data_IF_977868942711
#
_entry.id   IF_977868942711
#
_cell.length_a   1.000
_cell.length_b   1.000
_cell.length_c   1.000
_cell.angle_alpha   90.00
_cell.angle_beta   90.00
_cell.angle_gamma   90.00
#
_symmetry.space_group_name_H-M   'P 1'
#
loop_
_entity.id
_entity.type
_entity.pdbx_description
1 polymer ?
#
# COMPACT_ATOMS: atom_id res chain seq x y z
N UNK A 1 64.41 18.06 -32.95
CA UNK A 1 63.33 17.37 -33.45
C UNK A 1 63.09 16.23 -32.13
N UNK A 2 62.17 16.37 -31.30
CA UNK A 2 61.46 16.06 -31.12
C UNK A 2 61.84 15.68 -29.12
N UNK A 3 60.81 16.25 -28.48
CA UNK A 3 61.08 15.97 -27.16
C UNK A 3 60.40 14.25 -26.52
N UNK A 4 61.05 13.82 -25.67
CA UNK A 4 60.12 12.86 -24.53
C UNK A 4 60.55 13.80 -23.36
N UNK A 5 59.86 14.27 -22.17
CA UNK A 5 59.76 14.70 -20.92
C UNK A 5 59.48 13.38 -20.14
N UNK A 6 60.69 12.70 -19.56
CA UNK A 6 59.78 11.82 -18.35
C UNK A 6 59.44 12.38 -17.28
N UNK A 7 58.27 13.03 -17.14
CA UNK A 7 57.66 13.05 -15.42
C UNK A 7 56.89 11.66 -14.83
N UNK A 8 58.15 11.34 -13.40
CA UNK A 8 57.02 10.62 -13.06
C UNK A 8 56.39 11.51 -11.79
N UNK A 9 55.16 11.25 -12.08
CA UNK A 9 53.86 12.00 -11.39
C UNK A 9 53.69 10.43 -10.37
N UNK A 10 54.08 10.91 -8.85
CA UNK A 10 53.56 10.29 -7.65
C UNK A 10 51.71 10.92 -7.63
N UNK A 11 51.44 9.50 -7.65
CA UNK A 11 50.00 10.00 -7.64
C UNK A 11 49.72 8.95 -6.13
N UNK A 12 49.22 10.33 -4.95
CA UNK A 12 49.44 9.13 -3.90
C UNK A 12 47.46 9.29 -4.08
N UNK A 13 46.85 8.04 -3.92
CA UNK A 13 45.66 7.66 -3.55
C UNK A 13 45.07 8.17 -2.48
N UNK A 14 44.59 9.06 -2.16
CA UNK A 14 43.54 9.68 -0.51
C UNK A 14 42.14 8.73 -1.07
N UNK A 15 42.25 7.55 -0.35
CA UNK A 15 40.80 6.92 -0.59
C UNK A 15 40.00 7.08 0.87
N UNK A 16 38.98 8.33 0.57
CA UNK A 16 38.23 8.80 1.68
C UNK A 16 37.19 8.20 1.81
N UNK A 17 37.31 7.56 2.80
CA UNK A 17 36.07 6.57 3.57
C UNK A 17 34.44 7.68 3.49
N UNK A 18 33.82 7.67 2.32
CA UNK A 18 32.52 8.39 3.02
C UNK A 18 31.64 7.14 3.97
N UNK A 19 31.86 7.23 5.25
CA UNK A 19 31.07 7.13 6.38
C UNK A 19 29.92 7.66 6.34
N UNK A 20 29.18 7.00 5.60
CA UNK A 20 27.02 7.62 5.69
C UNK A 20 26.85 7.10 7.13
N UNK A 21 26.33 8.07 8.46
CA UNK A 21 25.74 7.66 9.49
C UNK A 21 24.89 7.56 9.45
N UNK A 22 23.98 6.53 8.73
CA UNK A 22 22.84 6.59 9.03
C UNK A 22 21.98 6.97 10.75
N UNK A 23 21.60 8.17 11.20
CA UNK A 23 21.03 8.37 12.46
C UNK A 23 19.59 7.91 12.44
N UNK A 24 19.48 6.61 12.29
CA UNK A 24 18.32 6.21 12.72
C UNK A 24 17.15 6.34 14.30
N UNK A 25 17.19 8.10 14.22
CA UNK A 25 16.43 8.11 15.43
C UNK A 25 15.00 6.99 15.59
N UNK A 26 14.99 6.35 16.92
CA UNK A 26 13.97 5.15 17.25
C UNK A 26 13.10 6.68 18.40
N UNK A 27 12.34 6.73 17.60
CA UNK A 27 11.43 8.16 18.28
C UNK A 27 10.58 6.62 19.20
N UNK A 28 10.63 7.57 20.54
CA UNK A 28 10.09 7.09 21.81
C UNK A 28 9.25 7.74 22.21
N UNK A 29 7.58 6.83 22.40
CA UNK A 29 6.41 6.76 22.15
C UNK A 29 5.58 7.77 23.06
N UNK A 30 5.84 8.42 23.72
CA UNK A 30 6.37 9.66 24.97
C UNK A 30 6.46 10.92 24.02
N UNK A 31 7.01 11.14 22.76
CA UNK A 31 7.04 12.40 22.38
C UNK A 31 6.06 12.39 21.00
N UNK A 32 5.17 11.63 20.99
CA UNK A 32 4.41 11.47 19.47
C UNK A 32 3.42 12.32 20.45
N UNK A 33 2.60 12.72 19.11
CA UNK A 33 1.18 13.85 19.58
C UNK A 33 0.46 12.49 19.67
N UNK A 34 -0.58 13.29 20.82
CA UNK A 34 -1.99 12.10 21.30
C UNK A 34 -3.06 11.66 20.09
N UNK A 35 -3.51 10.53 19.45
CA UNK A 35 -4.28 10.16 19.00
C UNK A 35 -5.90 10.56 19.05
N UNK A 36 -6.37 11.06 17.80
CA UNK A 36 -7.46 11.55 17.78
C UNK A 36 -8.41 11.28 17.06
N UNK A 37 -9.35 10.90 17.12
CA UNK A 37 -10.66 10.33 16.19
C UNK A 37 -10.96 11.33 15.01
N UNK A 38 -10.97 10.89 14.08
CA UNK A 38 -11.68 11.70 12.73
C UNK A 38 -13.32 11.31 12.55
N UNK A 39 -14.18 11.76 12.31
CA UNK A 39 -15.68 11.75 11.77
C UNK A 39 -15.98 11.09 10.73
N UNK A 40 -16.85 9.92 10.91
CA UNK A 40 -16.44 8.93 10.02
C UNK A 40 -17.05 9.76 8.69
N UNK A 41 -16.67 8.99 7.33
CA UNK A 41 -17.20 9.21 6.07
C UNK A 41 -18.48 8.98 5.84
N UNK A 42 -19.54 9.61 5.12
CA UNK A 42 -21.10 9.66 5.33
C UNK A 42 -21.48 8.31 4.83
N UNK A 43 -21.18 7.73 4.16
CA UNK A 43 -21.33 6.50 3.52
C UNK A 43 -21.03 5.15 4.72
N UNK A 44 -19.87 5.17 5.28
CA UNK A 44 -19.73 4.52 6.68
C UNK A 44 -20.91 4.95 7.80
N UNK A 45 -21.44 5.77 7.94
CA UNK A 45 -22.05 6.81 8.81
C UNK A 45 -23.35 6.02 8.74
N UNK A 46 -23.97 5.96 7.64
CA UNK A 46 -25.01 5.63 6.93
C UNK A 46 -25.14 4.32 6.63
N UNK A 47 -23.88 3.33 6.59
CA UNK A 47 -23.88 2.06 6.82
C UNK A 47 -24.62 1.15 8.18
N UNK A 48 -26.16 0.15 7.82
CA UNK A 48 -26.53 -0.67 8.37
C UNK A 48 -26.36 -2.08 7.87
N UNK A 49 -26.10 -2.91 9.00
CA UNK A 49 -26.45 -4.23 8.43
C UNK A 49 -26.92 -5.01 9.47
N UNK A 50 -27.93 -6.49 8.81
CA UNK A 50 -28.24 -7.14 9.98
C UNK A 50 -27.47 -8.30 10.81
N UNK A 51 -26.39 -8.10 9.83
CA UNK A 51 -25.00 -8.92 10.09
C UNK A 51 -24.41 -8.22 10.95
N UNK A 52 -24.25 -8.14 12.52
CA UNK A 52 -23.38 -7.43 13.33
C UNK A 52 -21.98 -7.95 14.06
N UNK A 53 -21.67 -9.38 13.18
CA UNK A 53 -20.36 -9.57 12.85
C UNK A 53 -19.14 -8.84 12.18
N UNK A 54 -18.01 -8.40 13.25
CA UNK A 54 -17.12 -8.13 12.50
C UNK A 54 -15.80 -8.75 12.68
N UNK A 55 -14.33 -8.54 12.44
CA UNK A 55 -13.27 -8.98 12.62
C UNK A 55 -11.63 -8.40 13.71
N UNK A 56 -12.94 -7.01 14.06
CA UNK A 56 -11.72 -5.96 14.27
C UNK A 56 -10.93 -6.34 15.31
N UNK A 57 -10.83 -7.67 16.13
CA UNK A 57 -9.60 -8.32 17.09
C UNK A 57 -8.79 -8.57 15.98
N UNK A 58 -8.97 -9.37 14.87
CA UNK A 58 -7.68 -9.25 14.26
C UNK A 58 -7.08 -8.58 14.00
N UNK A 59 -7.12 -6.90 14.26
CA UNK A 59 -6.48 -6.23 13.16
C UNK A 59 -5.75 -4.95 14.54
N UNK A 60 -4.65 -4.93 13.84
CA UNK A 60 -3.56 -4.31 14.92
C UNK A 60 -3.14 -3.30 14.54
N UNK A 61 -3.11 -2.00 15.58
CA UNK A 61 -2.79 -1.03 15.30
C UNK A 61 -1.65 -0.40 15.19
N UNK A 62 -1.01 0.22 13.59
CA UNK A 62 0.32 0.75 13.52
C UNK A 62 0.54 1.89 14.41
N UNK A 63 1.94 2.30 14.86
CA UNK A 63 2.86 3.51 15.34
C UNK A 63 1.81 4.73 15.23
N UNK A 64 1.33 4.72 14.15
CA UNK A 64 0.44 5.69 14.12
C UNK A 64 -0.75 5.55 13.94
N UNK A 65 -1.33 4.44 15.17
CA UNK A 65 -2.69 4.65 15.18
C UNK A 65 -3.45 3.29 13.73
N UNK A 66 -4.83 3.23 13.72
CA UNK A 66 -5.17 2.49 12.42
C UNK A 66 -5.31 3.61 11.36
N UNK A 67 -5.02 2.31 10.38
CA UNK A 67 -4.71 3.34 9.24
C UNK A 67 -6.78 3.40 8.55
N UNK A 68 -6.26 5.57 8.56
CA UNK A 68 -7.22 6.04 8.11
C UNK A 68 -7.10 6.81 7.19
N UNK A 69 -7.96 7.18 5.69
CA UNK A 69 -8.68 8.10 5.18
C UNK A 69 -8.98 9.52 5.76
N UNK A 70 -8.39 10.47 5.74
CA UNK A 70 -9.41 11.48 6.44
C UNK A 70 -10.03 13.03 5.10
N UNK A 71 -9.22 12.81 3.98
CA UNK A 71 -9.47 13.80 3.03
C UNK A 71 -10.36 12.95 1.82
N UNK A 72 -11.06 13.68 1.41
CA UNK A 72 -12.21 12.96 0.52
C UNK A 72 -12.64 13.32 -0.94
N UNK A 73 -12.40 12.46 -2.18
CA UNK A 73 -12.18 11.22 -2.43
C UNK A 73 -11.04 10.86 -2.19
N UNK A 74 -10.50 9.66 -1.95
CA UNK A 74 -8.80 8.87 -1.60
C UNK A 74 -8.70 8.97 -3.60
N UNK A 75 -7.44 9.66 -3.75
CA UNK A 75 -7.54 9.43 -5.15
C UNK A 75 -6.43 8.30 -5.26
N UNK A 76 -6.79 7.67 -6.46
CA UNK A 76 -6.38 5.92 -7.08
C UNK A 76 -5.58 6.59 -8.28
N UNK A 77 -4.42 6.19 -8.72
CA UNK A 77 -3.40 6.14 -9.90
C UNK A 77 -3.31 4.51 -10.25
N UNK A 78 -3.45 3.96 -11.67
CA UNK A 78 -3.61 3.38 -11.95
C UNK A 78 -2.22 3.87 -13.16
N UNK A 79 -1.41 2.39 -12.82
CA UNK A 79 -0.26 2.41 -14.20
C UNK A 79 -0.46 2.52 -15.63
N UNK A 80 -0.45 3.30 -16.29
CA UNK A 80 -0.75 3.39 -17.62
C UNK A 80 0.20 2.06 -18.65
N UNK A 81 -0.14 1.85 -19.71
CA UNK A 81 0.66 1.05 -20.46
C UNK A 81 2.04 1.84 -21.10
N UNK A 82 2.92 0.65 -21.10
CA UNK A 82 4.67 1.01 -21.75
C UNK A 82 3.96 1.26 -23.31
N UNK A 83 5.01 1.89 -23.79
CA UNK A 83 4.40 2.61 -25.35
C UNK A 83 5.22 1.65 -25.63
N UNK A 84 5.59 0.55 -25.69
CA UNK A 84 5.82 -0.66 -26.42
C UNK A 84 5.75 -1.67 -26.36
N UNK A 85 4.45 -1.94 -26.03
CA UNK A 85 3.44 -2.94 -25.66
C UNK A 85 3.01 -3.59 -27.04
N UNK A 86 3.17 -4.92 -27.06
CA UNK A 86 2.74 -5.87 -28.18
C UNK A 86 1.07 -5.55 -28.58
N UNK A 87 0.22 -5.48 -29.49
CA UNK A 87 -1.23 -5.67 -29.54
C UNK A 87 -2.05 -6.58 -28.19
N UNK A 88 -1.20 -7.99 -28.18
CA UNK A 88 -1.94 -9.06 -26.99
C UNK A 88 -0.99 -8.43 -25.77
N UNK A 89 -0.09 -7.36 -25.37
CA UNK A 89 0.26 -6.78 -24.03
C UNK A 89 -0.87 -6.15 -23.72
N UNK A 90 -0.91 -5.06 -24.53
CA UNK A 90 -1.78 -3.95 -24.81
C UNK A 90 -3.31 -4.68 -24.00
N UNK A 91 -3.38 -5.84 -24.71
CA UNK A 91 -4.93 -6.07 -24.26
C UNK A 91 -5.10 -6.82 -23.17
N UNK A 92 -3.88 -7.57 -22.40
CA UNK A 92 -3.86 -8.29 -21.31
C UNK A 92 -3.55 -6.84 -20.38
N UNK A 93 -3.11 -5.59 -20.83
CA UNK A 93 -3.16 -4.50 -19.75
C UNK A 93 -4.53 -3.88 -19.66
N UNK A 94 -5.24 -4.26 -20.36
CA UNK A 94 -6.38 -3.33 -20.85
C UNK A 94 -7.58 -4.15 -19.49
N UNK A 95 -7.31 -5.59 -19.40
CA UNK A 95 -7.96 -6.52 -18.95
C UNK A 95 -7.45 -6.13 -17.57
N UNK A 96 -6.24 -5.88 -17.16
CA UNK A 96 -5.53 -5.56 -15.54
C UNK A 96 -6.46 -4.19 -15.47
N UNK A 97 -6.22 -3.16 -16.08
CA UNK A 97 -7.08 -2.16 -15.77
C UNK A 97 -8.12 -2.27 -15.70
N UNK A 98 -9.16 -2.94 -16.13
CA UNK A 98 -10.58 -3.29 -16.26
C UNK A 98 -11.22 -4.04 -15.10
N UNK A 99 -10.29 -5.11 -14.23
CA UNK A 99 -10.22 -5.19 -13.15
C UNK A 99 -9.78 -4.59 -12.14
N UNK A 100 -8.56 -3.83 -12.01
CA UNK A 100 -8.87 -2.44 -10.97
C UNK A 100 -10.07 -1.83 -10.93
N UNK A 101 -10.66 -1.38 -12.10
CA UNK A 101 -11.61 -0.64 -11.73
C UNK A 101 -12.90 -1.29 -11.13
N UNK A 102 -12.68 -2.63 -11.91
CA UNK A 102 -14.06 -3.16 -11.10
C UNK A 102 -13.88 -3.26 -9.35
N UNK A 103 -12.19 -3.58 -8.90
CA UNK A 103 -11.99 -3.28 -7.39
C UNK A 103 -12.29 -2.31 -6.81
N UNK A 104 -12.23 -1.17 -7.46
CA UNK A 104 -12.40 0.10 -7.01
C UNK A 104 -13.98 0.59 -6.93
N UNK A 105 -14.64 0.14 -8.21
CA UNK A 105 -16.15 0.01 -8.06
C UNK A 105 -16.88 -0.50 -6.65
N UNK A 106 -16.46 -1.95 -6.28
CA UNK A 106 -17.00 -2.36 -4.95
C UNK A 106 -16.92 -1.41 -4.27
N UNK A 107 -15.59 -0.83 -3.98
CA UNK A 107 -15.22 -0.53 -2.52
C UNK A 107 -15.87 1.18 -2.78
N UNK A 108 -16.18 1.46 -3.43
CA UNK A 108 -16.56 3.41 -3.67
C UNK A 108 -17.70 3.17 -3.18
N UNK A 109 -18.54 2.41 -3.21
CA UNK A 109 -20.05 2.35 -2.21
C UNK A 109 -19.52 2.56 -0.78
N UNK A 110 -18.90 2.34 -0.13
CA UNK A 110 -17.98 2.19 1.21
C UNK A 110 -17.20 3.61 1.00
N UNK A 111 -16.51 3.46 0.52
CA UNK A 111 -15.30 4.50 1.01
C UNK A 111 -15.32 5.72 -0.97
N UNK A 112 -15.07 6.88 -0.56
CA UNK A 112 -15.34 7.18 -2.03
C UNK A 112 -13.85 7.69 -2.36
N UNK A 113 -13.55 6.85 -3.79
CA UNK A 113 -12.58 6.70 -4.43
C UNK A 113 -12.71 7.47 -5.90
N UNK A 114 -11.41 8.13 -6.62
CA UNK A 114 -11.06 8.81 -7.75
C UNK A 114 -9.90 8.53 -8.36
N UNK A 115 -10.28 7.85 -10.35
CA UNK A 115 -9.49 7.91 -10.39
C UNK A 115 -8.20 9.23 -10.41
N UNK A 116 -6.94 9.28 -10.72
CA UNK A 116 -5.81 10.64 -10.85
C UNK A 116 -5.21 9.79 -12.31
N UNK A 117 -5.12 10.60 -13.47
CA UNK A 117 -3.47 9.99 -14.32
C UNK A 117 -2.20 10.62 -13.48
N UNK A 118 -2.26 11.35 -12.43
CA UNK A 118 -0.62 11.53 -11.98
C UNK A 118 -0.41 10.66 -10.83
N UNK A 119 0.41 9.81 -10.47
CA UNK A 119 0.99 9.46 -9.17
C UNK A 119 1.37 10.32 -8.18
N UNK A 120 1.35 11.27 -8.30
CA UNK A 120 2.23 12.25 -7.60
C UNK A 120 0.89 12.82 -6.81
N UNK A 121 -0.31 12.84 -7.39
CA UNK A 121 -1.57 13.35 -6.45
C UNK A 121 -2.25 12.44 -6.18
N UNK A 122 -1.89 10.70 -6.07
CA UNK A 122 -2.62 9.68 -6.01
C UNK A 122 -2.18 9.48 -4.17
N UNK A 123 -3.06 8.73 -3.59
CA UNK A 123 -2.87 8.66 -2.27
C UNK A 123 -2.56 6.95 -2.24
N UNK A 124 -3.77 6.66 -3.58
CA UNK A 124 -3.07 5.11 -3.46
C UNK A 124 -2.51 4.64 -4.92
N UNK A 125 -1.46 4.08 -5.15
CA UNK A 125 -1.23 3.88 -6.30
C UNK A 125 -1.16 2.38 -6.58
N UNK A 126 -1.54 1.89 -7.48
CA UNK A 126 -1.67 0.64 -8.46
C UNK A 126 -0.95 0.28 -9.89
N UNK A 127 0.38 -0.73 -9.24
CA UNK A 127 0.89 -1.03 -10.11
C UNK A 127 1.01 -2.75 -10.57
N UNK A 128 0.94 -2.81 -12.43
CA UNK A 128 1.11 -4.24 -12.65
C UNK A 128 2.21 -4.99 -13.19
N UNK A 129 2.69 -4.99 -11.59
CA UNK A 129 4.16 -5.90 -11.34
C UNK A 129 4.31 -6.90 -10.26
N UNK A 130 5.55 -7.75 -10.52
CA UNK A 130 5.73 -8.77 -9.65
C UNK A 130 5.81 -7.98 -8.12
N UNK A 131 5.26 -8.35 -7.35
CA UNK A 131 5.45 -7.80 -5.65
C UNK A 131 6.85 -7.77 -5.56
N UNK A 132 7.52 -7.11 -4.80
CA UNK A 132 8.92 -7.02 -4.83
C UNK A 132 9.72 -8.07 -3.29
N UNK A 133 10.38 -8.94 -3.49
CA UNK A 133 10.84 -9.27 -2.37
C UNK A 133 12.51 -8.61 -2.24
N UNK A 134 12.12 -8.81 -0.79
CA UNK A 134 13.85 -8.70 -0.12
C UNK A 134 14.03 -10.17 0.45
N UNK A 135 14.80 -10.68 0.24
CA UNK A 135 15.24 -12.20 0.36
C UNK A 135 16.26 -12.02 1.93
N UNK A 136 15.39 -12.33 3.06
CA UNK A 136 15.87 -12.31 4.22
C UNK A 136 16.75 -13.77 4.15
N UNK A 137 18.03 -13.33 4.59
CA UNK A 137 19.49 -14.04 5.29
C UNK A 137 18.77 -14.77 6.91
N UNK A 138 18.49 -15.93 7.04
CA UNK A 138 18.10 -16.30 7.81
C UNK A 138 19.32 -16.89 8.68
N UNK A 139 18.80 -15.64 9.92
CA UNK A 139 20.51 -15.46 11.08
C UNK A 139 20.58 -16.73 11.57
N UNK A 140 19.96 -17.86 11.94
CA UNK A 140 20.26 -18.99 12.53
C UNK A 140 20.98 -20.02 11.52
N UNK A 141 20.42 -19.87 10.32
CA UNK A 141 21.02 -21.20 8.99
C UNK A 141 22.12 -20.19 8.16
N UNK A 142 22.05 -18.68 7.91
CA UNK A 142 22.86 -18.73 6.83
C UNK A 142 22.27 -18.49 5.62
N UNK A 143 21.19 -19.26 5.19
CA UNK A 143 20.75 -19.43 3.98
C UNK A 143 19.70 -18.71 3.73
N UNK A 144 19.25 -18.97 2.46
CA UNK A 144 18.40 -17.34 2.06
C UNK A 144 17.19 -17.99 2.44
N UNK A 145 16.23 -17.20 2.91
CA UNK A 145 14.48 -17.67 2.85
C UNK A 145 14.44 -16.63 1.62
N UNK A 146 13.86 -17.41 0.38
CA UNK A 146 13.25 -17.24 -0.87
C UNK A 146 11.88 -17.31 -0.53
N UNK A 147 11.38 -16.00 -0.25
CA UNK A 147 9.69 -16.22 -0.13
C UNK A 147 9.15 -16.62 -1.41
N UNK A 148 7.76 -17.02 -0.98
CA UNK A 148 6.81 -17.49 -1.86
C UNK A 148 6.36 -16.25 -2.85
N UNK A 149 6.42 -16.56 -3.90
CA UNK A 149 5.82 -15.59 -5.03
C UNK A 149 4.56 -15.17 -4.35
N UNK A 150 4.09 -13.80 -4.30
CA UNK A 150 3.18 -13.62 -4.44
C UNK A 150 2.26 -12.77 -5.10
N UNK A 151 0.98 -13.41 -5.15
CA UNK A 151 -0.35 -13.11 -6.17
C UNK A 151 -0.21 -11.48 -6.12
N UNK A 152 -0.48 -10.56 -5.09
CA UNK A 152 -0.48 -8.99 -4.87
C UNK A 152 0.21 -8.73 -3.23
N UNK A 153 0.38 -7.22 -3.65
CA UNK A 153 0.44 -7.00 -1.84
C UNK A 153 0.34 -5.58 -1.99
N UNK A 154 0.02 -4.99 -0.42
CA UNK A 154 -0.10 -3.61 -0.40
C UNK A 154 0.61 -3.26 0.84
N UNK A 155 1.55 -1.93 0.60
CA UNK A 155 2.24 -1.43 1.24
C UNK A 155 1.89 -0.21 1.60
N UNK A 156 2.48 0.10 2.99
CA UNK A 156 2.32 1.64 3.20
C UNK A 156 3.49 2.90 3.62
N UNK A 157 3.68 3.57 2.94
CA UNK A 157 4.69 4.79 3.25
C UNK A 157 4.45 6.16 3.59
N UNK A 158 4.37 6.60 5.33
CA UNK A 158 4.21 7.76 6.03
C UNK A 158 5.24 8.78 5.40
N UNK A 159 4.54 9.20 5.73
CA UNK A 159 5.10 11.09 5.46
C UNK A 159 4.75 12.10 6.12
N UNK A 160 5.52 13.63 6.00
CA UNK A 160 5.17 14.60 6.73
C UNK A 160 4.70 15.40 5.72
N UNK A 161 3.62 16.44 5.45
CA UNK A 161 3.08 17.24 4.79
C UNK A 161 3.52 18.52 5.20
N UNK A 162 4.07 19.30 4.28
CA UNK A 162 4.84 20.13 3.69
C UNK A 162 4.32 21.49 4.72
N UNK A 163 2.85 21.48 5.19
CA UNK A 163 1.78 22.34 5.98
C UNK A 163 2.28 22.99 6.90
N UNK A 164 1.58 24.12 7.75
CA UNK A 164 2.41 24.49 8.59
C UNK A 164 1.09 24.80 9.76
N UNK A 165 0.80 23.93 10.74
CA UNK A 165 1.52 23.14 11.41
C UNK A 165 1.76 21.75 9.70
N UNK A 166 2.77 20.65 9.86
CA UNK A 166 2.80 19.69 9.02
C UNK A 166 1.77 18.44 9.68
N UNK A 167 1.84 17.94 8.81
CA UNK A 167 0.37 16.42 9.10
C UNK A 167 1.61 15.63 8.73
N UNK A 168 1.01 14.11 9.90
CA UNK A 168 1.90 12.86 9.36
C UNK A 168 0.44 12.19 8.10
N UNK A 169 0.90 11.70 7.31
CA UNK A 169 0.12 11.35 6.36
C UNK A 169 0.78 10.10 5.98
N UNK A 170 -0.12 9.27 4.82
CA UNK A 170 0.65 8.08 4.48
C UNK A 170 -0.07 8.18 3.10
N UNK A 171 0.90 7.15 2.11
CA UNK A 171 0.26 6.52 0.82
C UNK A 171 0.35 5.31 0.73
N UNK A 172 -0.35 4.57 -0.10
CA UNK A 172 -0.29 3.01 0.12
C UNK A 172 0.05 2.90 -1.70
N UNK A 173 0.70 1.53 -1.71
CA UNK A 173 1.40 1.08 -2.97
C UNK A 173 0.66 -0.31 -3.49
N UNK A 174 0.01 -0.59 -4.31
CA UNK A 174 -0.33 -2.32 -4.58
C UNK A 174 0.48 -2.43 -5.86
N UNK A 175 0.77 -3.56 -5.94
CA UNK A 175 1.50 -4.23 -6.53
C UNK A 175 1.04 -5.93 -7.39
N UNK A 176 0.24 -6.00 -8.04
CA UNK A 176 -0.29 -7.14 -8.17
C UNK A 176 0.39 -7.72 -9.65
N UNK A 177 1.11 -9.22 -10.14
CA UNK A 177 1.64 -10.14 -10.50
C UNK A 177 0.40 -10.08 -11.80
N UNK A 178 0.93 -9.49 -13.05
CA UNK A 178 0.32 -9.84 -14.50
C UNK A 178 -0.26 -10.60 -15.04
N UNK A 179 0.05 -11.97 -14.67
CA UNK A 179 0.16 -13.33 -15.10
C UNK A 179 -1.09 -14.11 -14.63
N UNK A 180 -1.84 -13.17 -14.20
CA UNK A 180 -3.45 -13.99 -13.82
C UNK A 180 -4.42 -13.92 -13.97
N UNK A 181 -5.41 -14.86 -14.22
CA UNK A 181 -6.66 -14.79 -14.76
C UNK A 181 -7.53 -13.82 -14.51
N UNK A 182 -8.42 -13.30 -15.50
CA UNK A 182 -9.15 -12.00 -14.89
C UNK A 182 -9.98 -11.96 -13.70
N UNK A 183 -10.47 -13.48 -13.04
CA UNK A 183 -11.25 -13.62 -12.09
C UNK A 183 -10.41 -13.49 -10.62
N UNK A 184 -8.97 -14.01 -10.87
CA UNK A 184 -8.02 -13.89 -9.85
C UNK A 184 -7.47 -12.07 -9.20
N UNK A 185 -7.21 -11.80 -10.88
CA UNK A 185 -7.07 -10.62 -10.59
C UNK A 185 -8.19 -9.58 -10.02
N UNK A 186 -9.27 -9.76 -10.35
CA UNK A 186 -10.44 -8.86 -9.48
C UNK A 186 -10.12 -9.49 -8.21
N UNK A 187 -10.00 -10.64 -7.91
CA UNK A 187 -10.42 -11.05 -5.97
C UNK A 187 -9.17 -10.33 -5.70
N UNK A 188 -7.98 -10.64 -6.23
CA UNK A 188 -6.79 -9.52 -5.58
C UNK A 188 -6.84 -8.38 -5.44
N UNK A 189 -7.05 -7.68 -6.37
CA UNK A 189 -7.40 -6.14 -6.09
C UNK A 189 -8.62 -5.55 -5.35
N UNK A 190 -9.48 -6.79 -5.07
CA UNK A 190 -10.47 -5.58 -4.27
C UNK A 190 -9.86 -6.22 -2.79
N UNK A 191 -9.36 -7.58 -2.75
CA UNK A 191 -8.69 -7.64 -1.48
C UNK A 191 -7.49 -6.37 -0.78
N UNK A 192 -6.27 -6.55 -1.72
CA UNK A 192 -5.83 -5.59 -1.62
C UNK A 192 -6.16 -4.17 -1.66
N UNK A 193 -7.17 -3.69 -2.59
CA UNK A 193 -7.58 -2.58 -2.23
C UNK A 193 -8.15 -2.13 -0.75
N UNK A 194 -9.21 -3.27 -0.01
CA UNK A 194 -9.41 -3.48 1.45
C UNK A 194 -8.31 -3.23 2.62
N UNK A 195 -6.92 -3.74 2.10
CA UNK A 195 -6.02 -3.31 2.81
C UNK A 195 -5.69 -1.85 2.96
N UNK A 196 -5.67 -1.18 1.12
CA UNK A 196 -5.25 0.34 1.46
C UNK A 196 -6.48 1.56 1.65
N UNK A 197 -7.41 0.77 1.89
CA UNK A 197 -8.15 1.48 2.78
C UNK A 197 -8.69 2.08 4.23
N UNK A 198 -7.76 1.11 4.55
CA UNK A 198 -7.58 0.73 6.14
C UNK A 198 -7.93 -0.84 7.04
N UNK A 199 -8.24 -1.69 6.04
CA UNK A 199 -8.47 -3.02 6.45
C UNK A 199 -7.25 -3.93 6.84
N UNK A 200 -5.95 -3.35 7.93
CA UNK A 200 -4.81 -3.63 8.03
C UNK A 200 -5.06 -5.27 8.61
N UNK A 201 -5.47 -5.77 8.22
CA UNK A 201 -5.68 -7.15 8.81
C UNK A 201 -6.67 -8.30 7.40
N UNK A 202 -6.51 -9.52 8.41
CA UNK A 202 -7.47 -10.68 7.17
C UNK A 202 -8.68 -10.74 8.09
N UNK A 203 -9.51 -11.07 7.36
CA UNK A 203 -10.96 -11.84 8.35
C UNK A 203 -10.35 -13.57 8.52
N UNK A 204 -10.92 -14.20 9.02
CA UNK A 204 -11.20 -15.42 9.42
C UNK A 204 -11.70 -16.43 8.75
N UNK A 205 -13.10 -15.70 8.12
CA UNK A 205 -14.12 -16.51 7.80
C UNK A 205 -13.75 -16.05 5.91
N UNK A 206 -13.77 -17.50 5.17
CA UNK A 206 -13.36 -18.08 3.87
C UNK A 206 -14.44 -16.93 2.75
N UNK A 207 -15.66 -16.43 3.38
CA UNK A 207 -16.28 -15.86 2.59
C UNK A 207 -16.18 -14.26 2.44
N UNK A 208 -15.62 -14.12 3.24
CA UNK A 208 -14.81 -12.15 3.05
C UNK A 208 -14.51 -12.04 2.69
N UNK A 209 -14.11 -10.88 1.63
CA UNK A 209 -12.97 -10.78 0.46
C UNK A 209 -11.95 -10.56 1.22
N UNK A 210 -11.45 -10.21 2.48
CA UNK A 210 -10.38 -9.95 3.48
C UNK A 210 -10.02 -11.27 3.98
N UNK A 211 -10.43 -12.44 3.53
CA UNK A 211 -9.76 -13.58 3.78
C UNK A 211 -8.57 -14.00 3.27
N UNK A 212 -7.26 -14.36 3.73
CA UNK A 212 -5.90 -14.26 3.84
C UNK A 212 -5.50 -15.22 2.22
N UNK A 213 -6.74 -16.10 1.78
CA UNK A 213 -6.55 -16.90 0.59
C UNK A 213 -7.65 -16.67 -0.22
N UNK A 214 -7.25 -17.53 -1.65
CA UNK A 214 -7.86 -17.29 -2.73
C UNK A 214 -9.05 -18.53 -2.31
N UNK A 215 -10.67 -18.09 -2.77
CA UNK A 215 -11.06 -18.78 -3.04
C UNK A 215 -11.63 -19.02 -4.31
N UNK A 216 -12.43 -20.20 -4.95
CA UNK A 216 -13.00 -20.89 -6.32
C UNK A 216 -13.98 -19.71 -6.81
N UNK A 217 -14.46 -18.62 -6.00
CA UNK A 217 -15.50 -17.83 -6.20
C UNK A 217 -15.05 -16.36 -6.06
N UNK A 218 -15.50 -15.57 -6.76
CA UNK A 218 -15.47 -14.07 -6.60
C UNK A 218 -16.03 -13.70 -5.46
N UNK A 219 -15.19 -13.49 -4.22
CA UNK A 219 -15.57 -13.02 -2.73
C UNK A 219 -16.73 -11.63 -3.17
N UNK A 220 -17.82 -11.82 -2.74
CA UNK A 220 -18.54 -10.27 -2.38
C UNK A 220 -17.60 -9.73 -0.93
N UNK A 221 -17.54 -8.09 -1.30
CA UNK A 221 -17.42 -7.44 -0.33
C UNK A 221 -18.85 -7.55 1.22
N UNK A 222 -17.88 -8.33 2.19
CA UNK A 222 -19.42 -9.04 3.42
C UNK A 222 -19.57 -7.80 4.12
N UNK A 223 -20.89 -7.96 4.78
CA UNK A 223 -21.36 -7.15 5.99
C UNK A 223 -20.04 -7.13 6.80
N UNK A 224 -19.25 -8.28 7.17
CA UNK A 224 -18.30 -8.51 8.26
C UNK A 224 -17.10 -7.38 7.75
N UNK A 225 -16.86 -7.76 6.37
CA UNK A 225 -15.83 -6.45 6.32
C UNK A 225 -16.21 -4.76 6.36
N UNK A 226 -16.94 -4.59 5.81
CA UNK A 226 -17.68 -3.00 5.47
C UNK A 226 -17.99 -2.65 7.87
N UNK A 227 -18.55 -4.11 8.41
CA UNK A 227 -18.42 -3.13 10.04
C UNK A 227 -17.45 -3.33 10.33
N UNK A 228 -16.06 -3.91 9.79
CA UNK A 228 -14.65 -4.35 10.27
C UNK A 228 -14.28 -2.50 10.17
N UNK A 229 -14.53 -2.11 8.75
CA UNK A 229 -13.68 -0.93 8.17
C UNK A 229 -14.95 -0.04 9.35
N UNK A 230 -15.84 0.20 9.68
CA UNK A 230 -16.94 0.94 10.23
C UNK A 230 -15.40 1.37 11.51
N UNK A 231 -15.85 0.15 11.98
CA UNK A 231 -14.69 0.44 13.53
C UNK A 231 -13.50 0.75 12.90
N UNK A 232 -12.45 0.10 12.26
CA UNK A 232 -11.60 1.24 11.92
C UNK A 232 -11.51 2.70 11.61
N UNK A 233 -12.58 2.91 11.15
CA UNK A 233 -12.67 4.35 11.32
C UNK A 233 -12.96 5.69 12.09
N UNK A 234 -13.79 4.29 13.04
CA UNK A 234 -13.71 4.87 14.57
C UNK A 234 -12.74 4.88 15.80
N UNK A 235 -11.74 4.41 14.85
CA UNK A 235 -10.63 4.51 16.05
C UNK A 235 -9.37 5.75 15.85
N UNK A 236 -9.03 5.96 17.13
CA UNK A 236 -7.87 7.23 17.17
C UNK A 236 -6.49 7.09 15.85
N UNK A 237 -6.17 7.90 15.89
CA UNK A 237 -4.86 7.99 14.93
C UNK A 237 -4.02 9.35 14.74
N UNK A 238 -3.25 9.27 14.95
CA UNK A 238 -2.53 10.66 14.39
C UNK A 238 -2.44 11.17 12.77
N UNK A 239 -2.84 10.63 11.56
CA UNK A 239 -2.79 10.32 10.65
C UNK A 239 -3.74 11.90 10.51
N UNK A 240 -3.48 12.53 9.53
CA UNK A 240 -4.25 13.71 8.57
C UNK A 240 -4.52 14.95 10.30
N UNK A 241 -4.14 14.75 11.32
CA UNK A 241 -4.13 15.80 12.10
C UNK A 241 -2.73 16.81 12.01
N UNK A 242 -2.95 17.63 12.53
CA UNK A 242 -1.62 19.09 12.78
C UNK A 242 -1.15 18.31 14.16
N UNK A 243 0.70 18.34 13.76
CA UNK A 243 1.48 17.71 14.92
C UNK A 243 2.13 19.30 15.26
#
# INVERSE_FOLDING_TARGET
>A
MKAVVNFIFILLLSSGIFITINNSVKAKETNLPTLKVHPLPISLQNWTSKIKEDYFSEIEPHLAGYLIWSDFPVKVYLQSPDQDLSPSGLTQFHQWQKAVRIAIESWNIYISLTEVDNPENADILIYRRYPQFKAEINPQTGLYNLPRAKAATTTVKFYLTDTKPPQLRHKMSIEVNPHQTFDYLVTNLTHELGHAIGIWGHSLNITDVMYHSHTREIPVISPQDINTLKKIYQQPTRLGWNI
#
